data_IF_299611505361
#
_entry.id   IF_299611505361
#
_cell.length_a   1.000
_cell.length_b   1.000
_cell.length_c   1.000
_cell.angle_alpha   90.00
_cell.angle_beta   90.00
_cell.angle_gamma   90.00
#
_symmetry.space_group_name_H-M   'P 1'
#
loop_
_entity.id
_entity.type
_entity.pdbx_description
1 polymer ?
#
# COMPACT_ATOMS: atom_id res chain seq x y z
N UNK A 1 -7.36 20.37 42.49
CA UNK A 1 -7.60 19.49 41.42
C UNK A 1 -7.31 18.71 41.10
N UNK A 2 -7.27 17.59 42.08
CA UNK A 2 -6.83 16.15 41.66
C UNK A 2 -7.45 15.97 40.40
N UNK A 3 -6.72 15.89 39.21
CA UNK A 3 -7.78 14.87 38.17
C UNK A 3 -6.99 13.34 38.67
N UNK A 4 -7.68 12.43 38.73
CA UNK A 4 -6.83 10.56 39.16
C UNK A 4 -6.65 10.64 37.55
N UNK A 5 -5.19 10.39 37.73
CA UNK A 5 -5.33 10.06 36.04
C UNK A 5 -5.17 7.87 36.77
N UNK A 6 -5.97 7.63 35.79
CA UNK A 6 -6.07 6.53 35.91
C UNK A 6 -4.39 5.66 34.86
N UNK A 7 -3.48 5.21 35.84
CA UNK A 7 -2.16 4.62 35.09
C UNK A 7 -2.87 3.38 33.89
N UNK A 8 -3.86 2.79 34.70
CA UNK A 8 -4.03 1.92 33.43
C UNK A 8 -4.60 2.11 32.27
N UNK A 9 -5.42 2.94 32.31
CA UNK A 9 -6.10 3.98 30.94
C UNK A 9 -4.80 4.80 30.46
N UNK A 10 -3.88 5.24 30.95
CA UNK A 10 -2.75 5.69 30.47
C UNK A 10 -1.74 4.71 29.60
N UNK A 11 -1.61 3.45 30.31
CA UNK A 11 -0.98 2.49 30.12
C UNK A 11 -1.12 1.48 28.51
N UNK A 12 -2.55 1.08 28.44
CA UNK A 12 -3.42 1.13 27.31
C UNK A 12 -3.67 2.27 26.38
N UNK A 13 -3.77 3.05 26.66
CA UNK A 13 -3.59 4.36 25.85
C UNK A 13 -2.02 4.33 25.07
N UNK A 14 -0.87 3.93 25.43
CA UNK A 14 0.35 3.93 24.99
C UNK A 14 0.72 2.92 24.35
N UNK A 15 -0.06 2.14 24.57
CA UNK A 15 0.24 0.64 23.81
C UNK A 15 -0.48 0.85 22.49
N UNK A 16 -1.11 1.18 22.69
CA UNK A 16 -2.37 1.41 21.51
C UNK A 16 -1.89 2.37 20.65
N UNK A 17 -1.07 3.33 21.19
CA UNK A 17 -0.13 4.77 20.36
C UNK A 17 0.85 3.95 19.30
N UNK A 18 1.60 3.31 19.96
CA UNK A 18 2.59 2.44 19.24
C UNK A 18 2.38 1.29 18.30
N UNK A 19 1.22 0.80 18.47
CA UNK A 19 0.73 0.28 16.97
C UNK A 19 -0.13 1.16 16.33
N UNK A 20 -0.53 1.96 16.62
CA UNK A 20 -1.76 3.36 15.52
C UNK A 20 0.06 4.27 15.13
N UNK A 21 0.87 4.23 15.62
CA UNK A 21 1.95 5.13 15.22
C UNK A 21 2.89 4.22 14.27
N UNK A 22 3.28 3.01 14.29
CA UNK A 22 3.69 1.93 13.30
C UNK A 22 2.55 1.89 12.08
N UNK A 23 1.82 1.62 12.45
CA UNK A 23 0.49 1.04 11.32
C UNK A 23 0.53 2.90 10.36
N UNK A 24 0.53 3.86 11.10
CA UNK A 24 0.48 5.15 10.26
C UNK A 24 1.97 5.40 9.38
N UNK A 25 2.78 4.91 10.12
CA UNK A 25 3.78 5.49 9.20
C UNK A 25 4.42 4.49 8.46
N UNK A 26 3.79 3.20 8.03
CA UNK A 26 3.51 2.28 6.98
C UNK A 26 2.36 2.39 5.72
N UNK A 27 1.38 2.60 6.57
CA UNK A 27 0.28 2.39 5.78
C UNK A 27 -0.12 3.26 4.94
N UNK A 28 -0.29 3.49 3.64
CA UNK A 28 -0.89 4.34 3.12
C UNK A 28 -2.45 4.08 3.10
N UNK A 29 -3.30 5.66 2.88
CA UNK A 29 -2.58 7.24 2.39
C UNK A 29 -1.76 7.89 3.44
N UNK A 30 -1.48 7.00 4.74
CA UNK A 30 -1.00 8.43 5.23
C UNK A 30 0.35 8.10 5.76
N UNK A 31 0.82 7.34 5.01
CA UNK A 31 2.70 7.34 4.90
C UNK A 31 3.39 7.68 3.96
N UNK A 32 2.29 8.55 3.24
CA UNK A 32 2.95 9.37 1.56
C UNK A 32 3.73 10.28 1.99
N UNK A 33 5.05 10.32 1.46
CA UNK A 33 6.01 11.33 1.67
C UNK A 33 5.96 12.84 1.80
N UNK A 34 5.03 13.21 1.32
CA UNK A 34 4.65 14.87 1.12
C UNK A 34 3.82 15.48 2.25
N UNK A 35 3.71 14.34 3.09
CA UNK A 35 2.77 14.56 4.53
C UNK A 35 3.94 14.86 5.76
N UNK A 36 4.29 16.05 6.55
CA UNK A 36 5.09 16.14 7.54
C UNK A 36 5.30 15.20 8.41
N UNK A 37 6.11 14.17 9.39
CA UNK A 37 6.27 13.60 10.41
C UNK A 37 5.36 14.44 11.42
N UNK A 38 5.03 15.58 11.80
CA UNK A 38 4.59 16.25 13.06
C UNK A 38 3.40 15.85 12.76
N UNK A 39 2.30 15.84 11.34
CA UNK A 39 0.94 15.75 11.21
C UNK A 39 1.15 14.19 11.52
N UNK A 40 1.62 13.37 10.91
CA UNK A 40 1.61 12.00 11.22
C UNK A 40 1.11 11.46 12.48
N UNK A 41 2.66 12.27 13.60
CA UNK A 41 2.83 12.42 15.14
C UNK A 41 1.20 12.66 15.85
N UNK A 42 0.91 13.77 15.42
CA UNK A 42 -0.51 14.32 15.90
C UNK A 42 -1.76 13.48 15.78
N UNK A 43 -1.44 12.54 14.02
CA UNK A 43 -3.14 11.69 14.00
C UNK A 43 -2.78 11.00 14.69
N UNK A 44 -1.69 10.51 14.60
CA UNK A 44 -1.30 9.24 15.62
C UNK A 44 -1.81 9.49 16.99
N UNK A 45 -1.57 10.29 17.94
CA UNK A 45 -1.68 10.52 19.12
C UNK A 45 -3.59 10.72 19.19
N UNK A 46 -4.01 11.45 18.42
CA UNK A 46 -5.34 11.96 18.55
C UNK A 46 -6.21 10.74 18.34
N UNK A 47 -5.69 9.95 17.09
CA UNK A 47 -6.35 8.16 16.90
C UNK A 47 -5.95 7.54 18.38
N UNK A 48 -4.70 7.56 19.09
CA UNK A 48 -5.09 7.10 20.27
C UNK A 48 -5.31 7.47 21.56
N UNK A 49 -5.83 8.50 21.49
CA UNK A 49 -6.71 8.80 22.59
C UNK A 49 -7.86 8.48 22.40
N UNK A 50 -8.78 9.00 21.14
CA UNK A 50 -9.73 7.76 20.74
C UNK A 50 -10.17 6.94 20.92
N UNK A 51 -9.54 6.11 20.91
CA UNK A 51 -9.23 4.66 21.08
C UNK A 51 -9.36 3.90 22.95
N UNK A 52 -8.54 4.80 23.06
CA UNK A 52 -8.32 4.38 24.59
C UNK A 52 -9.14 4.03 25.41
N UNK A 53 -10.28 4.57 25.51
CA UNK A 53 -11.28 4.43 26.19
C UNK A 53 -12.13 2.83 25.95
N UNK A 54 -11.62 2.71 25.15
CA UNK A 54 -12.36 1.10 24.00
C UNK A 54 -11.40 -0.24 24.64
N UNK A 55 -9.78 0.54 24.83
CA UNK A 55 -9.22 -0.26 25.01
C UNK A 55 -8.53 -0.58 26.54
N UNK A 56 -9.01 0.41 27.17
CA UNK A 56 -8.82 0.48 28.95
C UNK A 56 -9.49 -0.60 29.76
N UNK A 57 -10.66 -1.04 29.01
CA UNK A 57 -11.87 -1.93 29.80
C UNK A 57 -10.79 -3.42 29.82
N UNK A 58 -10.65 -3.60 31.33
CA UNK A 58 -10.12 -4.95 31.35
C UNK A 58 -8.29 -5.52 31.55
N UNK A 59 -7.44 -3.83 31.38
CA UNK A 59 -6.35 -3.59 31.25
C UNK A 59 -5.76 -3.70 32.44
N UNK A 60 -4.71 -4.45 33.43
CA UNK A 60 -4.11 -4.59 34.40
C UNK A 60 -2.65 -3.95 33.71
N UNK A 61 -2.16 -3.12 34.91
CA UNK A 61 -0.92 -2.56 34.78
C UNK A 61 0.48 -3.79 34.75
N UNK A 62 0.91 -3.76 33.32
CA UNK A 62 2.32 -4.45 33.58
C UNK A 62 3.52 -4.53 34.55
N UNK A 63 4.31 -5.30 34.96
CA UNK A 63 5.67 -4.71 35.29
C UNK A 63 6.27 -4.58 34.60
N UNK A 64 7.50 -4.04 34.54
CA UNK A 64 8.54 -3.50 33.84
C UNK A 64 9.30 -4.42 32.69
N UNK A 65 9.18 -5.96 32.94
CA UNK A 65 9.59 -6.76 31.73
C UNK A 65 7.92 -7.16 30.34
N UNK A 66 7.19 -7.47 31.55
CA UNK A 66 6.14 -7.96 30.33
C UNK A 66 5.66 -6.58 29.80
N UNK A 67 5.65 -5.57 30.09
CA UNK A 67 5.65 -4.26 29.31
C UNK A 67 6.47 -3.92 28.26
N UNK A 68 7.89 -4.00 28.65
CA UNK A 68 8.53 -3.97 27.06
C UNK A 68 8.30 -5.62 25.81
N UNK A 69 7.50 -6.53 26.42
CA UNK A 69 7.37 -7.31 25.42
C UNK A 69 5.79 -6.93 24.79
N UNK A 70 5.02 -6.69 25.54
CA UNK A 70 3.67 -5.73 24.84
C UNK A 70 3.98 -4.74 23.97
N UNK A 71 4.99 -3.61 24.35
CA UNK A 71 5.24 -2.72 23.53
C UNK A 71 5.70 -2.97 22.81
N UNK A 72 6.90 -4.03 21.90
CA UNK A 72 7.50 -5.22 20.62
C UNK A 72 6.49 -5.53 19.82
N UNK A 73 5.22 -6.58 21.09
CA UNK A 73 3.97 -6.85 20.12
C UNK A 73 3.20 -5.91 19.35
N UNK A 74 2.94 -4.71 20.10
CA UNK A 74 2.00 -3.32 19.51
C UNK A 74 2.97 -2.51 18.23
N UNK A 75 3.94 -2.75 18.27
CA UNK A 75 4.54 -2.20 17.10
C UNK A 75 4.71 -2.90 16.00
N UNK A 76 5.02 -4.38 16.44
CA UNK A 76 4.98 -5.41 15.21
C UNK A 76 3.83 -5.64 14.39
N UNK A 77 2.60 -6.07 15.41
CA UNK A 77 1.29 -5.67 14.63
C UNK A 77 0.62 -4.53 14.24
N UNK A 78 1.03 -3.21 14.26
CA UNK A 78 0.65 -2.03 13.74
C UNK A 78 1.81 -2.25 12.54
N UNK A 79 3.10 -2.63 11.87
CA UNK A 79 3.42 -2.73 11.02
C UNK A 79 3.33 -3.79 10.61
N UNK A 80 2.74 -4.52 10.62
CA UNK A 80 2.00 -6.08 9.78
C UNK A 80 1.01 -5.40 9.39
N UNK A 81 -0.26 -4.94 9.96
CA UNK A 81 -1.28 -4.45 9.41
C UNK A 81 -0.92 -3.03 8.55
N UNK A 82 0.12 -2.64 8.98
CA UNK A 82 0.32 -1.44 8.01
C UNK A 82 0.83 -1.96 6.66
N UNK A 83 1.82 -2.58 6.70
CA UNK A 83 2.32 -3.49 5.52
C UNK A 83 1.57 -4.44 4.61
N UNK A 84 0.45 -4.94 5.03
CA UNK A 84 -0.58 -5.46 4.52
C UNK A 84 -1.44 -4.15 3.42
N UNK A 85 -1.88 -3.21 4.28
CA UNK A 85 -2.26 -2.33 3.43
C UNK A 85 -1.19 -1.65 2.30
N UNK A 86 -0.32 -1.37 2.56
CA UNK A 86 1.00 -1.16 1.72
C UNK A 86 0.96 -1.81 0.38
N UNK A 87 0.97 -3.47 0.84
CA UNK A 87 1.06 -4.35 -0.38
C UNK A 87 -0.36 -3.87 -1.22
N UNK A 88 -1.63 -3.59 -1.08
CA UNK A 88 -2.86 -2.95 -1.57
C UNK A 88 -2.37 -2.05 -3.22
N UNK A 89 -1.39 -0.79 -2.13
CA UNK A 89 -1.41 0.72 -2.49
C UNK A 89 -0.14 -0.01 -3.84
N UNK A 90 0.91 -1.00 -3.29
CA UNK A 90 1.79 -1.32 -3.92
C UNK A 90 2.03 -2.06 -5.24
N UNK A 91 0.61 -2.72 -5.33
CA UNK A 91 0.28 -3.46 -6.77
C UNK A 91 -0.54 -2.50 -7.36
N UNK A 92 -0.71 -1.75 -7.40
CA UNK A 92 -1.37 -0.55 -8.63
C UNK A 92 0.03 0.23 -8.98
N UNK A 93 1.21 0.62 -8.18
CA UNK A 93 2.32 1.13 -8.69
C UNK A 93 3.02 0.51 -9.08
N UNK A 94 3.25 -1.01 -8.93
CA UNK A 94 3.79 -2.23 -9.71
C UNK A 94 2.75 -2.56 -11.11
N UNK A 95 2.00 -2.47 -11.11
CA UNK A 95 0.89 -2.16 -12.54
C UNK A 95 1.64 -1.11 -13.18
N UNK A 96 1.39 0.00 -12.61
CA UNK A 96 2.18 1.14 -13.49
C UNK A 96 3.38 1.09 -13.78
N UNK A 97 4.40 0.50 -13.15
CA UNK A 97 5.92 0.11 -13.57
C UNK A 97 6.41 -0.64 -14.60
N UNK A 98 4.95 -1.83 -14.46
CA UNK A 98 4.96 -2.60 -15.72
C UNK A 98 4.67 -1.76 -17.00
N UNK A 99 3.56 -0.89 -16.94
CA UNK A 99 3.29 -0.19 -18.02
C UNK A 99 4.32 0.98 -18.62
N UNK A 100 5.13 1.59 -17.61
CA UNK A 100 5.99 2.10 -17.78
C UNK A 100 7.20 1.79 -18.24
N UNK A 101 7.32 0.12 -17.88
CA UNK A 101 8.84 -0.32 -18.55
C UNK A 101 8.79 -0.98 -20.12
N UNK A 102 7.18 -1.59 -20.44
CA UNK A 102 6.52 -2.17 -21.46
C UNK A 102 6.28 -1.27 -22.57
N UNK A 103 5.69 0.30 -22.53
CA UNK A 103 5.90 1.13 -22.72
C UNK A 103 7.10 2.08 -23.57
N UNK A 104 8.13 1.71 -22.48
CA UNK A 104 9.67 2.53 -23.08
C UNK A 104 9.56 3.62 -22.39
N UNK A 105 8.87 4.06 -21.48
CA UNK A 105 8.97 5.36 -20.82
C UNK A 105 10.21 5.55 -19.80
N UNK A 106 10.71 3.83 -19.34
CA UNK A 106 11.87 3.75 -18.52
C UNK A 106 13.22 4.03 -19.29
N UNK A 107 13.14 3.95 -20.33
CA UNK A 107 14.59 3.67 -21.25
C UNK A 107 15.47 4.50 -21.13
N UNK A 108 14.36 6.00 -21.70
CA UNK A 108 16.16 7.19 -21.14
C UNK A 108 16.64 7.07 -19.75
N UNK A 109 16.29 7.04 -18.92
CA UNK A 109 16.79 6.34 -17.49
C UNK A 109 17.90 5.57 -17.90
N UNK A 110 17.64 4.62 -18.15
CA UNK A 110 19.00 3.48 -18.35
C UNK A 110 20.11 3.85 -19.48
N UNK A 111 19.78 4.97 -20.24
CA UNK A 111 20.61 5.15 -21.00
C UNK A 111 21.65 6.58 -20.30
N UNK A 112 20.58 7.57 -19.62
CA UNK A 112 21.45 8.69 -18.80
C UNK A 112 20.50 8.64 -17.75
N UNK A 113 21.03 7.77 -16.20
CA UNK A 113 20.58 8.31 -15.52
C UNK A 113 21.16 9.12 -14.22
N UNK A 114 21.75 10.01 -15.30
CA UNK A 114 22.27 11.70 -14.44
C UNK A 114 21.29 12.89 -14.81
N UNK A 115 20.41 11.97 -15.61
CA UNK A 115 19.46 13.16 -16.51
C UNK A 115 18.44 13.68 -15.66
N UNK A 116 18.06 13.06 -14.35
CA UNK A 116 17.19 13.37 -13.50
C UNK A 116 15.64 13.35 -13.83
N UNK A 117 15.48 13.08 -15.35
CA UNK A 117 14.23 12.66 -16.19
C UNK A 117 13.64 11.40 -15.42
N UNK A 118 12.43 11.43 -14.79
CA UNK A 118 11.33 10.81 -14.46
C UNK A 118 10.66 10.15 -15.43
N UNK A 119 10.97 8.64 -15.29
CA UNK A 119 10.71 7.45 -16.43
C UNK A 119 9.26 7.15 -16.29
N UNK A 120 9.07 7.10 -14.43
CA UNK A 120 7.61 6.43 -14.03
C UNK A 120 6.74 7.49 -13.70
N UNK A 121 5.83 7.80 -15.38
CA UNK A 121 4.52 8.34 -15.39
C UNK A 121 3.84 7.62 -14.98
N UNK A 122 3.66 6.57 -15.70
CA UNK A 122 2.50 5.85 -15.37
C UNK A 122 2.03 5.20 -13.72
N UNK A 123 3.25 4.98 -13.20
CA UNK A 123 3.32 4.37 -11.47
C UNK A 123 2.83 5.59 -10.84
N UNK A 124 3.44 7.23 -10.81
CA UNK A 124 3.02 8.06 -10.21
C UNK A 124 1.76 8.30 -10.57
N UNK A 125 0.94 8.34 -11.63
CA UNK A 125 -0.11 8.68 -12.10
C UNK A 125 -1.26 7.43 -11.36
N UNK A 126 -0.69 6.32 -11.42
CA UNK A 126 -1.61 5.57 -10.67
C UNK A 126 -1.63 5.75 -9.20
N UNK A 127 -0.57 5.86 -8.95
CA UNK A 127 -0.62 5.90 -7.07
C UNK A 127 -1.24 7.52 -6.86
N UNK A 128 -1.13 8.14 -7.56
CA UNK A 128 -2.15 9.31 -7.25
C UNK A 128 -3.57 9.41 -7.61
N UNK A 129 -3.78 8.57 -8.30
CA UNK A 129 -5.76 8.49 -8.47
C UNK A 129 -5.76 7.25 -7.25
N UNK A 130 -5.14 6.62 -6.94
CA UNK A 130 -5.18 5.53 -5.89
C UNK A 130 -5.96 6.42 -4.89
N UNK A 131 -4.50 6.88 -4.23
CA UNK A 131 -4.66 7.71 -3.14
C UNK A 131 -6.50 8.49 -3.21
N UNK A 132 -6.42 9.59 -4.52
CA UNK A 132 -7.22 10.61 -4.79
C UNK A 132 -8.72 9.69 -4.65
N UNK A 133 -8.75 8.39 -5.23
CA UNK A 133 -10.27 7.63 -5.45
C UNK A 133 -10.48 7.34 -3.77
N UNK A 134 -9.02 6.69 -3.21
CA UNK A 134 -9.32 6.49 -2.08
C UNK A 134 -9.96 7.42 -0.72
N UNK A 135 -9.52 8.84 -1.32
CA UNK A 135 -10.14 9.85 -0.58
C UNK A 135 -11.85 10.03 -0.50
N UNK A 136 -11.84 9.89 -1.98
CA UNK A 136 -12.82 10.77 -2.74
C UNK A 136 -14.46 9.34 -2.56
N UNK A 137 -14.17 7.91 -2.41
CA UNK A 137 -14.78 7.04 -1.63
C UNK A 137 -15.21 6.86 -0.42
N UNK A 138 -14.21 7.27 0.22
CA UNK A 138 -14.15 7.37 2.00
C UNK A 138 -13.23 6.12 2.17
N UNK A 139 -12.70 5.15 1.18
CA UNK A 139 -11.70 4.06 1.83
C UNK A 139 -11.08 4.33 2.99
N UNK A 140 -10.46 5.53 3.49
CA UNK A 140 -9.31 5.44 4.18
C UNK A 140 -10.62 5.28 5.61
N UNK A 141 -11.73 5.37 5.49
CA UNK A 141 -12.56 5.36 7.08
C UNK A 141 -12.37 3.63 6.87
N UNK A 142 -12.52 3.18 6.22
CA UNK A 142 -12.42 1.15 6.00
C UNK A 142 -10.84 0.69 6.63
N UNK A 143 -10.06 1.51 6.29
CA UNK A 143 -8.91 1.44 6.35
C UNK A 143 -8.72 1.49 8.35
N UNK A 144 -8.95 2.81 9.02
CA UNK A 144 -9.13 2.88 9.75
C UNK A 144 -10.19 2.41 10.85
N UNK A 145 -11.11 1.92 10.21
CA UNK A 145 -11.95 1.07 10.88
C UNK A 145 -11.61 -0.32 11.36
N UNK A 146 -11.08 -0.86 10.56
CA UNK A 146 -10.16 -1.68 9.98
C UNK A 146 -9.06 -2.04 10.96
N UNK A 147 -8.18 -1.19 11.90
CA UNK A 147 -7.02 -0.53 12.84
C UNK A 147 -8.00 -1.04 14.20
N UNK A 148 -9.20 -0.08 13.76
CA UNK A 148 -9.95 -0.01 15.27
C UNK A 148 -10.50 -1.47 15.68
N UNK A 149 -10.68 -2.08 14.95
CA UNK A 149 -11.07 -3.65 15.21
C UNK A 149 -10.24 -4.79 15.13
N UNK A 150 -9.09 -4.16 15.10
CA UNK A 150 -7.22 -4.65 15.23
C UNK A 150 -7.32 -5.00 16.87
N UNK A 151 -7.45 -4.33 17.61
CA UNK A 151 -7.83 -4.16 19.01
C UNK A 151 -8.51 -5.04 19.40
N UNK A 152 -9.69 -5.77 19.11
CA UNK A 152 -10.19 -6.53 19.32
C UNK A 152 -9.99 -8.01 19.04
N UNK A 153 -9.27 -8.08 17.56
CA UNK A 153 -8.59 -9.35 17.18
C UNK A 153 -7.02 -9.85 18.38
N UNK A 154 -6.63 -8.55 18.47
CA UNK A 154 -5.01 -8.69 19.32
C UNK A 154 -5.29 -7.29 20.27
N UNK A 155 -5.80 -7.99 21.57
CA UNK A 155 -6.10 -6.95 22.50
C UNK A 155 -4.57 -6.14 23.12
N UNK A 156 -4.39 -5.32 23.62
CA UNK A 156 -3.29 -4.72 24.52
C UNK A 156 -2.61 -6.01 25.33
N UNK A 157 -3.29 -6.10 26.04
CA UNK A 157 -2.85 -7.40 26.60
C UNK A 157 -2.49 -9.19 26.80
N UNK A 158 -2.94 -8.63 25.70
CA UNK A 158 -2.64 -10.16 24.32
C UNK A 158 -1.27 -10.56 24.17
N UNK A 159 -1.05 -11.84 24.26
CA UNK A 159 0.18 -12.37 24.19
C UNK A 159 0.12 -13.23 22.52
N UNK A 160 1.49 -12.71 21.77
CA UNK A 160 1.49 -12.86 20.28
C UNK A 160 1.12 -14.09 19.79
N UNK A 161 0.27 -14.69 19.42
CA UNK A 161 0.32 -16.05 18.82
C UNK A 161 1.16 -16.09 17.25
N UNK A 162 2.53 -16.52 17.50
CA UNK A 162 3.67 -16.67 16.26
C UNK A 162 3.07 -17.01 14.95
N UNK A 163 1.69 -18.44 14.99
CA UNK A 163 1.43 -18.74 14.13
C UNK A 163 0.23 -18.03 12.83
N UNK A 164 0.58 -17.78 11.97
CA UNK A 164 -0.84 -17.18 11.25
C UNK A 164 0.00 -15.97 10.24
N UNK A 165 0.31 -15.18 10.71
CA UNK A 165 1.12 -13.64 10.73
C UNK A 165 2.05 -14.19 9.13
N UNK A 166 3.10 -14.89 8.91
CA UNK A 166 3.91 -15.42 7.96
C UNK A 166 3.63 -15.83 6.80
N UNK A 167 2.55 -16.72 6.90
CA UNK A 167 1.25 -17.08 5.43
C UNK A 167 0.49 -15.68 4.94
N UNK A 168 -0.27 -15.16 5.82
CA UNK A 168 -0.66 -13.76 5.51
C UNK A 168 0.07 -12.64 4.91
N UNK A 169 1.40 -12.79 5.19
CA UNK A 169 2.53 -12.22 4.57
C UNK A 169 2.93 -12.46 3.20
N UNK A 170 3.01 -14.02 2.90
CA UNK A 170 3.39 -14.56 1.92
C UNK A 170 2.14 -14.52 0.62
N UNK A 171 1.01 -14.42 1.07
CA UNK A 171 -0.36 -14.85 0.72
C UNK A 171 -0.53 -12.98 0.18
N UNK A 172 -0.15 -11.92 0.82
CA UNK A 172 -0.27 -10.56 0.21
C UNK A 172 0.19 -10.18 -0.66
N UNK A 173 1.72 -10.40 -0.38
CA UNK A 173 2.72 -10.35 -1.33
C UNK A 173 2.47 -11.35 -2.82
N UNK A 174 2.07 -12.62 -2.64
CA UNK A 174 1.40 -13.15 -3.70
C UNK A 174 0.51 -12.35 -4.41
N UNK A 175 -0.66 -12.16 -3.89
CA UNK A 175 -1.55 -11.46 -4.36
C UNK A 175 -1.45 -9.87 -4.66
N UNK A 176 -0.04 -9.05 -4.42
CA UNK A 176 -0.10 -7.54 -4.90
C UNK A 176 0.54 -7.83 -6.06
N UNK A 177 1.49 -9.24 -6.58
CA UNK A 177 1.67 -9.31 -7.73
C UNK A 177 0.77 -9.78 -8.62
N UNK A 178 0.39 -10.64 -8.67
CA UNK A 178 -0.95 -11.36 -9.31
C UNK A 178 -1.76 -9.56 -9.72
N UNK A 179 -2.46 -9.21 -8.48
CA UNK A 179 -3.18 -7.82 -9.40
C UNK A 179 -2.64 -6.71 -10.04
N UNK A 180 -0.93 -6.65 -9.38
CA UNK A 180 -0.02 -5.59 -10.43
C UNK A 180 -0.29 -6.38 -12.02
N UNK A 181 0.11 -7.93 -12.21
CA UNK A 181 -0.57 -8.03 -13.68
C UNK A 181 -1.47 -8.50 -14.24
N UNK A 182 -2.81 -8.34 -13.59
CA UNK A 182 -3.89 -8.20 -13.78
C UNK A 182 -4.21 -7.41 -14.16
N UNK A 183 -4.15 -6.36 -13.29
CA UNK A 183 -3.81 -4.54 -14.02
C UNK A 183 -3.48 -4.31 -15.41
N UNK A 184 -2.07 -4.57 -15.21
CA UNK A 184 -1.05 -4.16 -16.57
C UNK A 184 -1.00 -5.32 -17.76
N UNK A 185 -1.44 -6.19 -17.43
CA UNK A 185 -1.37 -7.51 -18.22
C UNK A 185 -2.04 -7.25 -19.42
N UNK A 186 -3.00 -6.84 -19.56
CA UNK A 186 -4.02 -6.47 -21.20
C UNK A 186 -2.86 -5.57 -21.47
N UNK A 187 -2.33 -4.39 -21.34
CA UNK A 187 -1.87 -3.31 -21.84
C UNK A 187 0.04 -4.09 -22.24
N UNK A 188 -0.07 -4.85 -21.21
CA UNK A 188 1.70 -5.37 -21.37
C UNK A 188 1.85 -6.81 -22.59
N UNK A 189 0.74 -6.99 -23.20
CA UNK A 189 0.33 -7.99 -24.00
C UNK A 189 0.28 -7.38 -25.45
N UNK A 190 -0.69 -6.24 -25.49
CA UNK A 190 -0.41 -5.58 -26.39
C UNK A 190 0.99 -4.95 -26.95
N UNK A 191 1.55 -4.27 -26.26
CA UNK A 191 3.18 -3.83 -26.31
C UNK A 191 3.96 -4.84 -26.91
N UNK A 192 4.12 -6.01 -25.94
CA UNK A 192 4.57 -7.13 -26.35
C UNK A 192 4.17 -8.11 -27.91
N UNK A 193 3.12 -7.86 -28.14
CA UNK A 193 2.65 -8.19 -29.60
C UNK A 193 3.20 -7.14 -30.46
N UNK A 194 3.12 -5.72 -30.40
CA UNK A 194 3.73 -4.37 -31.05
C UNK A 194 5.40 -4.97 -31.14
N UNK A 195 6.33 -5.50 -30.03
CA UNK A 195 7.79 -5.64 -30.17
C UNK A 195 7.74 -6.80 -31.06
N UNK A 196 6.99 -7.93 -31.21
CA UNK A 196 7.05 -8.98 -32.37
C UNK A 196 6.46 -8.63 -33.24
N UNK A 197 6.10 -7.49 -33.61
CA UNK A 197 4.90 -6.98 -35.20
C UNK A 197 6.52 -6.19 -35.60
N UNK A 198 7.37 -5.58 -34.59
CA UNK A 198 8.17 -4.27 -35.35
C UNK A 198 9.36 -5.16 -35.84
N UNK A 199 9.84 -6.24 -34.60
CA UNK A 199 10.99 -7.30 -34.82
C UNK A 199 10.82 -8.12 -36.30
N UNK A 200 9.64 -8.66 -36.38
CA UNK A 200 8.95 -8.93 -37.73
C UNK A 200 9.75 -8.36 -39.23
N UNK A 201 8.59 -7.20 -38.70
CA UNK A 201 9.21 -5.78 -39.79
C UNK A 201 10.09 -5.25 -40.00
N UNK A 202 11.35 -5.39 -39.08
CA UNK A 202 12.43 -5.43 -39.54
C UNK A 202 13.35 -6.82 -39.80
N UNK A 203 13.17 -7.83 -40.10
CA UNK A 203 13.21 -8.63 -40.96
C UNK A 203 12.76 -8.60 -42.29
N UNK A 204 11.74 -8.12 -42.61
CA UNK A 204 10.64 -8.60 -43.53
C UNK A 204 11.50 -7.14 -44.94
N UNK A 205 12.07 -5.77 -44.14
CA UNK A 205 12.08 -4.71 -44.57
C UNK A 205 12.77 -4.13 -43.84
N UNK A 206 14.26 -4.22 -43.96
CA UNK A 206 15.71 -3.58 -42.81
C UNK A 206 15.32 -2.15 -42.98
N UNK A 207 15.16 -1.59 -44.32
CA UNK A 207 15.18 -0.04 -44.71
C UNK A 207 14.24 0.71 -44.01
N UNK A 208 13.65 0.04 -43.46
CA UNK A 208 12.10 0.99 -42.42
C UNK A 208 12.44 1.43 -41.51
N UNK A 209 14.17 1.04 -41.15
CA UNK A 209 14.49 1.55 -39.33
C UNK A 209 12.92 1.03 -37.90
N UNK A 210 13.17 0.22 -38.29
CA UNK A 210 11.59 -0.18 -37.08
C UNK A 210 12.14 -0.02 -35.54
N UNK A 211 13.06 -0.16 -35.61
CA UNK A 211 13.44 0.95 -34.17
C UNK A 211 13.40 1.96 -33.87
N UNK A 212 13.70 2.73 -34.88
CA UNK A 212 13.09 4.36 -34.72
C UNK A 212 11.67 4.41 -34.94
N UNK A 213 10.76 3.45 -35.55
CA UNK A 213 9.45 3.79 -35.10
C UNK A 213 8.75 3.09 -33.84
N UNK A 214 9.39 2.37 -33.16
CA UNK A 214 9.35 1.33 -32.26
C UNK A 214 8.66 2.23 -31.11
N UNK A 215 9.56 3.23 -30.63
CA UNK A 215 9.23 4.46 -29.65
C UNK A 215 7.83 5.00 -29.86
N UNK A 216 7.95 5.95 -30.99
CA UNK A 216 6.42 6.03 -31.24
C UNK A 216 5.09 4.97 -31.39
N UNK A 217 5.12 4.27 -32.01
CA UNK A 217 4.08 2.75 -32.02
C UNK A 217 3.79 2.93 -30.38
N UNK A 218 4.68 2.78 -29.60
CA UNK A 218 4.45 2.08 -28.53
C UNK A 218 3.88 3.52 -27.76
N UNK A 219 4.76 4.41 -27.40
CA UNK A 219 3.68 5.60 -26.83
C UNK A 219 2.03 5.36 -27.38
N UNK A 220 2.15 5.59 -28.78
CA UNK A 220 0.50 5.82 -29.10
C UNK A 220 -0.35 4.60 -28.65
N UNK A 221 0.16 3.64 -28.36
CA UNK A 221 -0.61 2.26 -28.16
C UNK A 221 -0.82 1.88 -26.66
N UNK A 222 0.01 2.77 -26.05
CA UNK A 222 0.22 3.14 -24.46
C UNK A 222 -0.94 3.98 -24.10
N UNK A 223 -1.05 5.09 -25.08
CA UNK A 223 -2.10 6.18 -24.68
C UNK A 223 -3.41 5.98 -24.91
N UNK A 224 -3.57 5.32 -26.27
CA UNK A 224 -4.52 4.96 -26.45
C UNK A 224 -5.25 4.08 -25.40
N UNK A 225 -4.28 2.85 -25.00
CA UNK A 225 -5.12 1.75 -24.47
C UNK A 225 -5.16 2.03 -22.49
N UNK A 226 -3.99 2.91 -22.22
CA UNK A 226 -4.00 3.43 -20.84
C UNK A 226 -5.33 3.97 -20.57
N UNK A 227 -6.34 5.00 -21.46
CA UNK A 227 -7.17 5.40 -20.79
C UNK A 227 -8.59 3.96 -20.48
N UNK A 228 -8.60 3.14 -20.72
CA UNK A 228 -9.73 2.08 -20.59
C UNK A 228 -8.72 1.01 -19.64
N UNK A 229 -7.52 1.10 -18.79
CA UNK A 229 -7.31 0.66 -17.88
C UNK A 229 -7.40 1.84 -16.76
N UNK A 230 -7.55 3.05 -16.87
CA UNK A 230 -7.62 3.94 -16.21
C UNK A 230 -9.36 4.13 -15.70
N UNK A 231 -9.65 3.67 -16.65
CA UNK A 231 -11.58 4.20 -16.27
C UNK A 231 -11.81 2.46 -15.16
N UNK A 232 -11.51 1.60 -14.84
CA UNK A 232 -11.22 0.68 -14.48
C UNK A 232 -10.76 0.77 -13.02
N UNK A 233 -10.25 1.88 -12.78
CA UNK A 233 -9.57 2.04 -11.35
C UNK A 233 -10.38 2.22 -10.05
N UNK A 234 -11.34 2.75 -10.44
CA UNK A 234 -12.09 2.89 -9.30
C UNK A 234 -12.67 1.44 -8.66
N UNK A 235 -13.08 0.54 -9.49
CA UNK A 235 -13.42 -0.29 -9.07
C UNK A 235 -12.21 -1.43 -8.62
N UNK A 236 -10.90 -1.46 -8.97
CA UNK A 236 -9.86 -1.83 -8.27
C UNK A 236 -9.52 -1.40 -7.31
N UNK A 237 -9.46 -0.23 -6.80
CA UNK A 237 -9.47 1.10 -5.70
C UNK A 237 -10.57 0.48 -4.94
N UNK A 238 -11.67 0.26 -4.88
CA UNK A 238 -12.41 -0.38 -3.79
C UNK A 238 -12.16 -2.00 -3.49
N UNK A 239 -12.08 -2.76 -4.38
CA UNK A 239 -11.98 -4.10 -4.46
C UNK A 239 -10.36 -4.21 -3.56
N UNK A 240 -9.30 -3.50 -3.98
CA UNK A 240 -7.90 -3.51 -2.93
C UNK A 240 -8.60 -3.06 -1.52
N UNK A 241 -9.22 -2.23 -1.12
CA UNK A 241 -9.57 -1.35 0.31
C UNK A 241 -10.45 -2.43 0.76
N UNK A 242 -11.38 -3.40 0.69
CA UNK A 242 -12.24 -4.21 0.69
C UNK A 242 -11.19 -5.56 0.97
N UNK A 243 -10.48 -5.60 0.17
CA UNK A 243 -9.43 -6.77 0.58
C UNK A 243 -8.32 -6.44 1.29
N UNK A 244 -7.52 -5.28 1.35
CA UNK A 244 -7.02 -4.78 2.74
C UNK A 244 -7.74 -4.98 4.19
N UNK A 245 -9.10 -4.44 4.18
CA UNK A 245 -10.05 -5.01 5.45
C UNK A 245 -10.39 -6.46 5.62
N UNK A 246 -10.52 -6.85 4.49
CA UNK A 246 -10.42 -8.64 5.12
C UNK A 246 -9.18 -9.15 5.66
N UNK A 247 -8.00 -8.91 4.70
CA UNK A 247 -6.33 -8.97 5.33
C UNK A 247 -6.42 -9.19 6.61
N UNK A 248 -6.82 -7.83 7.33
CA UNK A 248 -6.82 -6.82 8.66
C UNK A 248 -7.56 -7.72 9.36
N UNK A 249 -8.63 -8.17 8.90
CA UNK A 249 -9.30 -8.93 9.71
C UNK A 249 -9.08 -10.40 10.27
N UNK A 250 -8.04 -11.32 9.02
CA UNK A 250 -8.21 -12.19 9.28
C UNK A 250 -6.68 -12.61 10.37
N UNK A 251 -6.10 -11.23 10.74
CA UNK A 251 -5.15 -11.57 11.84
C UNK A 251 -5.84 -11.91 13.60
N UNK A 252 -6.98 -12.26 13.11
CA UNK A 252 -7.74 -13.02 14.28
C UNK A 252 -7.64 -14.26 14.49
N UNK A 253 -7.59 -15.15 15.87
CA UNK A 253 -6.92 -16.29 16.63
C UNK A 253 -8.22 -17.21 15.96
#
# INVERSE_FOLDING_TARGET
MYIPIDFAWLEATMLAAVRITAFIMIAPPFSYGAIPARVKATLAIGLSLAVGSAVAPGYENFDTGPFFGALVLQLVTGALLGFLVYLCFAALQAAGSLIDTFGGFQLAQAFDPHSLVNGAQFTRLFHLTALTLLFASGGYQLILAGLARSFDAVPVNGVFAVAGPAELLVDGVSQMMLAAVQIAGPLVLVLFLADVGLGLITRVAPALNAFAMGFPVKILLTLLLAGAVYAALPGIVDALASQALRMMQGVGP
#
